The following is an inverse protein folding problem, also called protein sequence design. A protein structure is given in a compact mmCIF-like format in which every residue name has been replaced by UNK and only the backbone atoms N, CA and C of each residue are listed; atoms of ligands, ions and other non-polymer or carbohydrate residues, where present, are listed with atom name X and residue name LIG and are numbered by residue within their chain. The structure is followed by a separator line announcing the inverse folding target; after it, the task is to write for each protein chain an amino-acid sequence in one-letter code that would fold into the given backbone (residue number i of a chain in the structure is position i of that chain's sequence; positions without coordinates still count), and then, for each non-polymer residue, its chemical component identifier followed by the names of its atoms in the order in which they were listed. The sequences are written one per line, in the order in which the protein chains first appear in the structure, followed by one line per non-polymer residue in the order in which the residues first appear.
data_IF_940153400731
#
_entry.id   IF_940153400731
#
_cell.length_a   1.000
_cell.length_b   1.000
_cell.length_c   1.000
_cell.angle_alpha   90.00
_cell.angle_beta   90.00
_cell.angle_gamma   90.00
#
_symmetry.space_group_name_H-M   'P 1'
#
loop_
_entity.id
_entity.type
_entity.pdbx_description
1 polymer ?
#
# COMPACT_ATOMS: atom_id res chain seq x y z
N UNK A 1 6.72 2.23 -5.17
CA UNK A 1 7.39 1.36 -5.73
C UNK A 1 6.53 0.79 -7.00
N UNK A 2 7.41 0.73 -8.47
CA UNK A 2 7.07 0.38 -10.04
C UNK A 2 6.34 -1.11 -9.84
N UNK A 3 4.96 -1.00 -10.64
CA UNK A 3 5.20 -2.14 -11.40
C UNK A 3 5.56 -2.16 -12.97
N UNK A 4 6.25 -2.97 -13.41
CA UNK A 4 6.60 -2.62 -14.87
C UNK A 4 5.00 -3.32 -15.71
N UNK A 5 4.07 -2.48 -16.64
CA UNK A 5 3.72 -3.46 -17.39
C UNK A 5 4.40 -3.04 -18.97
N UNK A 6 4.19 -4.42 -19.51
CA UNK A 6 4.49 -4.51 -20.81
C UNK A 6 4.20 -3.71 -21.74
N UNK A 7 3.98 -2.43 -21.77
CA UNK A 7 3.82 -1.87 -23.34
C UNK A 7 3.24 -0.20 -22.78
N UNK A 8 4.95 0.70 -23.65
CA UNK A 8 5.04 1.83 -23.32
C UNK A 8 3.58 3.03 -22.69
N UNK A 9 4.38 3.44 -21.41
CA UNK A 9 3.76 4.64 -20.67
C UNK A 9 2.15 4.70 -20.75
N UNK A 10 1.26 3.88 -20.27
CA UNK A 10 0.40 4.43 -19.87
C UNK A 10 0.29 4.27 -17.74
N UNK A 11 0.65 5.22 -17.11
CA UNK A 11 0.48 5.28 -15.91
C UNK A 11 -1.10 5.55 -15.68
N UNK A 12 -1.50 4.31 -15.43
CA UNK A 12 -2.61 4.59 -14.48
C UNK A 12 -2.75 5.47 -13.29
N UNK A 13 -2.88 6.17 -13.84
CA UNK A 13 -3.74 7.04 -12.07
C UNK A 13 -4.36 6.60 -11.40
N UNK A 14 -3.89 5.73 -10.37
CA UNK A 14 -4.56 5.33 -9.03
C UNK A 14 -4.96 6.36 -8.26
N UNK A 15 -6.78 7.03 -7.93
CA UNK A 15 -6.84 8.13 -7.04
C UNK A 15 -6.35 7.71 -5.60
N UNK A 16 -5.95 8.79 -5.12
CA UNK A 16 -5.78 8.22 -3.65
C UNK A 16 -7.24 7.97 -3.05
N UNK A 17 -8.22 8.45 -2.91
CA UNK A 17 -9.51 8.02 -2.33
C UNK A 17 -9.65 6.67 -2.14
N UNK A 18 -9.44 6.01 -3.95
CA UNK A 18 -9.33 4.45 -3.98
C UNK A 18 -8.58 3.44 -3.03
N UNK A 19 -7.08 4.09 -2.72
CA UNK A 19 -6.17 3.66 -1.91
C UNK A 19 -6.19 3.99 -0.58
N UNK A 20 -6.94 4.57 0.14
CA UNK A 20 -7.30 5.17 1.17
C UNK A 20 -7.46 4.56 2.85
N UNK A 21 -8.07 3.20 2.44
CA UNK A 21 -8.22 2.20 3.56
C UNK A 21 -6.96 1.66 3.32
N UNK A 22 -5.80 1.15 2.43
CA UNK A 22 -5.24 0.48 2.41
C UNK A 22 -4.08 1.40 3.45
N UNK A 23 -4.09 2.50 2.73
CA UNK A 23 -3.10 3.58 3.11
C UNK A 23 -3.45 3.39 5.04
N UNK A 24 -4.34 3.58 5.11
CA UNK A 24 -4.97 3.47 6.89
C UNK A 24 -4.23 2.47 7.23
N UNK A 25 -4.50 1.15 7.32
CA UNK A 25 -4.14 0.14 7.49
C UNK A 25 -2.73 0.02 7.16
N UNK A 26 -1.60 0.39 6.89
CA UNK A 26 -0.25 0.50 6.24
C UNK A 26 0.03 1.51 7.42
N UNK A 27 -0.90 2.74 7.87
CA UNK A 27 -0.42 3.63 9.03
C UNK A 27 -0.71 3.05 10.05
N UNK A 28 -1.24 2.07 10.47
CA UNK A 28 -2.09 1.92 11.70
C UNK A 28 -0.86 0.69 11.88
N UNK A 29 -0.32 -0.58 11.55
CA UNK A 29 0.21 -1.02 11.81
C UNK A 29 1.72 -0.45 11.81
N UNK A 30 2.06 0.08 11.02
CA UNK A 30 3.45 1.01 11.37
C UNK A 30 3.83 2.00 12.69
N UNK A 31 2.32 2.65 13.18
CA UNK A 31 2.47 3.01 14.26
C UNK A 31 2.05 2.36 15.53
N UNK A 32 1.74 1.06 15.58
CA UNK A 32 1.41 0.18 16.43
C UNK A 32 2.86 -0.85 16.87
N UNK A 33 3.69 -0.88 15.85
CA UNK A 33 4.95 -1.50 15.94
C UNK A 33 5.94 -0.76 15.93
N UNK A 34 6.40 0.52 15.42
CA UNK A 34 7.50 1.07 15.18
C UNK A 34 7.59 2.11 16.13
N UNK A 35 8.59 2.48 16.74
CA UNK A 35 9.06 3.20 17.76
C UNK A 35 9.74 4.47 17.01
N UNK A 36 9.45 5.90 16.73
CA UNK A 36 10.47 6.67 15.76
C UNK A 36 11.20 7.62 17.33
N UNK A 37 12.20 7.55 17.15
CA UNK A 37 13.41 8.56 18.17
C UNK A 37 13.95 8.98 17.03
N UNK A 38 14.85 10.43 17.23
CA UNK A 38 15.76 11.39 16.62
C UNK A 38 16.75 10.21 15.64
N UNK A 39 17.05 9.66 16.30
CA UNK A 39 18.20 8.46 15.28
C UNK A 39 17.26 7.50 14.63
N UNK A 40 15.77 7.34 14.45
CA UNK A 40 15.40 6.40 12.98
C UNK A 40 13.97 5.69 13.66
N UNK A 41 13.00 5.16 13.27
CA UNK A 41 12.32 4.40 13.64
C UNK A 41 12.81 2.83 14.00
N UNK A 42 12.81 2.09 14.77
CA UNK A 42 12.87 0.68 15.50
C UNK A 42 11.25 0.09 14.93
N UNK A 43 11.14 -0.93 14.78
CA UNK A 43 9.89 -1.51 13.92
C UNK A 43 10.17 -2.71 14.96
N UNK A 44 9.10 -3.68 15.47
CA UNK A 44 9.35 -4.74 15.95
C UNK A 44 8.47 -5.67 15.19
N UNK A 45 8.04 -6.74 14.56
CA UNK A 45 7.46 -7.77 13.97
C UNK A 45 6.61 -7.04 12.56
N UNK A 46 7.15 -6.02 12.05
CA UNK A 46 6.09 -5.18 11.00
C UNK A 46 5.78 -6.18 10.05
N UNK A 47 4.65 -6.25 9.72
CA UNK A 47 4.13 -6.68 8.57
C UNK A 47 3.08 -5.81 7.75
N UNK A 48 3.61 -5.14 6.64
CA UNK A 48 2.88 -4.01 5.62
C UNK A 48 2.09 -5.23 4.83
N UNK A 49 0.73 -4.64 4.53
CA UNK A 49 0.12 -5.42 3.20
C UNK A 49 0.99 -5.08 1.75
N UNK A 50 1.09 -5.81 1.17
CA UNK A 50 1.57 -6.04 -0.30
C UNK A 50 1.35 -5.01 -1.31
N UNK A 51 2.29 -4.68 -2.15
CA UNK A 51 1.40 -3.81 -2.90
C UNK A 51 0.15 -4.19 -4.23
N UNK A 52 0.41 -6.02 -4.11
CA UNK A 52 -0.63 -7.52 -4.77
C UNK A 52 -1.79 -7.39 -3.96
N UNK A 53 -1.50 -6.76 -2.34
CA UNK A 53 -2.71 -6.93 -1.81
C UNK A 53 -4.11 -5.44 -2.09
N UNK A 54 -2.85 -4.41 -2.17
CA UNK A 54 -3.56 -3.28 -2.84
C UNK A 54 -4.14 -3.06 -3.88
N UNK A 55 -3.88 -3.72 -5.23
CA UNK A 55 -4.03 -4.40 -6.46
C UNK A 55 -5.35 -4.74 -6.60
N UNK A 56 -5.06 -6.23 -6.00
CA UNK A 56 -6.59 -7.11 -5.25
C UNK A 56 -7.90 -5.88 -4.81
N UNK A 57 -7.65 -5.19 -4.26
CA UNK A 57 -8.12 -4.53 -3.30
C UNK A 57 -8.79 -3.46 -4.46
N UNK A 58 -8.14 -3.22 -5.38
CA UNK A 58 -8.75 -2.20 -6.43
C UNK A 58 -9.44 -2.95 -7.42
N UNK A 59 -9.06 -4.01 -7.75
CA UNK A 59 -9.73 -4.91 -8.64
C UNK A 59 -11.73 -4.85 -8.73
N UNK A 60 -12.26 -4.35 -9.38
CA UNK A 60 -13.82 -4.19 -9.19
C UNK A 60 -14.23 -5.63 -9.35
N UNK A 61 -15.31 -6.09 -8.40
CA UNK A 61 -15.66 -7.38 -8.42
C UNK A 61 -16.45 -7.18 -9.82
N UNK A 62 -16.01 -8.20 -10.62
CA UNK A 62 -16.62 -9.38 -11.66
C UNK A 62 -18.20 -9.61 -11.48
N UNK A 63 -19.33 -8.52 -11.28
CA UNK A 63 -20.27 -9.13 -11.23
C UNK A 63 -20.77 -10.08 -12.31
N UNK A 64 -20.69 -11.32 -12.09
CA UNK A 64 -21.30 -12.09 -12.57
C UNK A 64 -22.87 -12.13 -13.13
#
# INVERSE_FOLDING_TARGET
VYMKTSNLFEYAFIPIWSVSDWIGTVMKEFDSKCTINRRGATCEHLQLPSIEDMIMELQPMEEH
#
